data_IF_609225665609
#
_entry.id   IF_609225665609
#
_cell.length_a   1.000
_cell.length_b   1.000
_cell.length_c   1.000
_cell.angle_alpha   90.00
_cell.angle_beta   90.00
_cell.angle_gamma   90.00
#
_symmetry.space_group_name_H-M   'P 1'
#
loop_
_entity.id
_entity.type
_entity.pdbx_description
1 polymer ?
#
# COMPACT_ATOMS: atom_id res chain seq x y z
N UNK A 1 -16.02 -5.46 -14.80
CA UNK A 1 -14.96 -6.48 -14.86
C UNK A 1 -15.25 -6.83 -13.35
N UNK A 2 -15.31 -8.41 -13.61
CA UNK A 2 -16.26 -9.31 -11.79
C UNK A 2 -14.34 -9.75 -11.26
N UNK A 3 -13.83 -9.76 -10.54
CA UNK A 3 -12.97 -10.92 -9.69
C UNK A 3 -13.06 -11.64 -9.90
N UNK A 4 -14.23 -12.51 -10.20
CA UNK A 4 -14.16 -13.98 -10.69
C UNK A 4 -13.76 -14.52 -12.18
N UNK A 5 -13.71 -12.92 -13.28
CA UNK A 5 -13.28 -13.45 -14.72
C UNK A 5 -11.79 -13.14 -14.36
N UNK A 6 -11.43 -12.48 -13.97
CA UNK A 6 -9.47 -12.11 -14.31
C UNK A 6 -8.63 -13.39 -13.93
N UNK A 7 -7.88 -13.87 -14.71
CA UNK A 7 -6.91 -14.58 -14.34
C UNK A 7 -6.29 -14.03 -13.66
N UNK A 8 -5.52 -15.33 -12.63
CA UNK A 8 -4.07 -15.33 -11.11
C UNK A 8 -3.43 -13.76 -11.47
N UNK A 9 -2.60 -13.71 -12.40
CA UNK A 9 -1.55 -12.74 -12.28
C UNK A 9 -2.37 -11.59 -12.04
N UNK A 10 -3.71 -11.14 -13.39
CA UNK A 10 -4.34 -10.45 -13.25
C UNK A 10 -5.03 -10.13 -11.92
N UNK A 11 -4.97 -11.06 -10.78
CA UNK A 11 -5.93 -10.62 -9.46
C UNK A 11 -5.24 -10.05 -8.66
N UNK A 12 -3.55 -10.56 -8.89
CA UNK A 12 -2.12 -10.21 -8.11
C UNK A 12 -1.84 -9.16 -8.27
N UNK A 13 -1.79 -8.35 -9.84
CA UNK A 13 -1.49 -7.32 -10.08
C UNK A 13 -2.74 -6.55 -9.54
N UNK A 14 -4.04 -6.28 -9.48
CA UNK A 14 -4.77 -5.85 -9.60
C UNK A 14 -4.33 -5.40 -7.64
N UNK A 15 -4.34 -6.37 -7.07
CA UNK A 15 -4.18 -6.69 -5.25
C UNK A 15 -3.18 -5.43 -5.29
N UNK A 16 -1.71 -5.37 -6.30
CA UNK A 16 -0.68 -4.74 -5.46
C UNK A 16 -0.93 -2.92 -6.51
N UNK A 17 -2.07 -3.18 -7.48
CA UNK A 17 -2.35 -1.69 -7.81
C UNK A 17 -3.22 -0.79 -6.49
N UNK A 18 -4.43 -1.91 -5.97
CA UNK A 18 -5.24 -1.36 -4.89
C UNK A 18 -3.87 -0.87 -3.92
N UNK A 19 -3.23 -1.74 -3.57
CA UNK A 19 -2.24 -1.57 -2.52
C UNK A 19 -1.64 0.08 -2.48
N UNK A 20 -0.44 -0.10 -3.63
CA UNK A 20 0.12 1.06 -4.09
C UNK A 20 -1.16 2.47 -4.38
N UNK A 21 -2.40 2.24 -4.22
CA UNK A 21 -2.89 3.68 -4.25
C UNK A 21 -3.64 3.98 -3.16
N UNK A 22 -3.51 2.66 -2.32
CA UNK A 22 -3.75 3.40 -0.70
C UNK A 22 -2.83 3.59 -0.17
N UNK A 23 -1.33 3.62 -0.69
CA UNK A 23 -0.39 4.21 -0.05
C UNK A 23 0.08 5.48 -0.18
N UNK A 24 -0.49 5.69 -1.81
CA UNK A 24 -0.07 7.02 -2.18
C UNK A 24 -1.71 7.58 -1.14
N UNK A 25 -3.07 7.72 -1.16
CA UNK A 25 -3.63 8.57 -0.28
C UNK A 25 -2.99 8.46 0.87
N UNK A 26 -2.44 7.31 1.86
CA UNK A 26 -1.82 7.91 3.00
C UNK A 26 -0.58 8.29 2.93
N UNK A 27 0.20 8.85 1.72
CA UNK A 27 1.71 9.48 2.27
C UNK A 27 0.62 11.12 1.55
N UNK A 28 -0.18 11.63 0.60
CA UNK A 28 -0.48 12.90 0.51
C UNK A 28 -1.71 13.21 2.04
N UNK A 29 -2.30 12.37 2.39
CA UNK A 29 -2.48 12.88 4.11
C UNK A 29 -1.22 13.20 5.22
N UNK A 30 -0.45 12.18 4.92
CA UNK A 30 0.31 12.42 5.64
C UNK A 30 1.35 13.98 5.03
N UNK A 31 1.61 13.96 4.04
CA UNK A 31 2.22 14.90 3.47
C UNK A 31 2.13 16.76 3.80
N UNK A 32 -0.06 16.72 3.65
CA UNK A 32 -0.78 17.57 4.57
C UNK A 32 -0.67 17.79 5.34
N UNK A 33 0.03 17.12 6.59
CA UNK A 33 0.60 17.27 7.62
C UNK A 33 1.72 17.41 8.46
N UNK A 34 2.36 17.34 7.41
CA UNK A 34 4.01 18.00 7.67
C UNK A 34 5.03 17.70 6.29
N UNK A 35 4.73 18.95 5.46
CA UNK A 35 5.84 19.28 4.55
C UNK A 35 7.02 19.02 4.58
N UNK A 36 7.54 19.21 5.41
CA UNK A 36 9.36 18.55 5.53
C UNK A 36 9.34 17.04 5.04
N UNK A 37 8.70 16.24 5.31
CA UNK A 37 9.13 15.07 5.13
C UNK A 37 8.60 15.00 3.64
N UNK A 38 10.07 14.25 2.78
CA UNK A 38 10.41 13.87 1.29
C UNK A 38 9.13 12.48 1.14
N UNK A 39 8.38 12.82 -0.06
CA UNK A 39 7.75 11.96 -0.42
C UNK A 39 7.74 10.08 -0.65
N UNK A 40 9.03 10.52 -0.82
CA UNK A 40 10.41 8.59 -1.02
C UNK A 40 10.32 7.96 0.32
N UNK A 41 10.81 9.08 1.03
CA UNK A 41 10.50 8.44 2.51
C UNK A 41 9.40 7.90 3.26
N UNK A 42 8.45 8.56 2.89
CA UNK A 42 6.73 8.32 3.47
C UNK A 42 6.79 7.11 2.83
N UNK A 43 6.53 6.88 1.52
CA UNK A 43 6.18 5.65 0.88
C UNK A 43 7.05 4.48 1.45
N UNK A 44 8.38 4.39 1.69
CA UNK A 44 9.18 3.65 2.49
C UNK A 44 8.26 3.54 3.45
N UNK A 45 8.23 4.54 4.48
CA UNK A 45 7.41 4.14 5.89
C UNK A 45 6.63 3.43 5.82
N UNK A 46 5.68 3.77 5.05
CA UNK A 46 3.95 3.16 4.61
C UNK A 46 4.48 1.96 4.68
N UNK A 47 4.84 1.83 3.35
CA UNK A 47 5.28 0.65 2.85
C UNK A 47 6.09 -0.56 4.04
N UNK A 48 6.68 -0.18 4.69
CA UNK A 48 7.54 -0.68 5.60
C UNK A 48 5.85 -1.45 7.32
N UNK A 49 5.41 -0.29 7.11
CA UNK A 49 4.49 -0.35 8.38
C UNK A 49 3.30 -1.68 7.70
N UNK A 50 2.93 -1.14 6.87
CA UNK A 50 1.84 -2.62 6.16
C UNK A 50 2.80 -3.62 5.96
N UNK A 51 4.31 -3.78 5.83
CA UNK A 51 4.98 -4.95 5.81
C UNK A 51 4.92 -5.96 7.10
N UNK A 52 5.11 -5.09 7.69
CA UNK A 52 5.39 -5.19 9.54
C UNK A 52 3.97 -5.47 9.82
N UNK A 53 2.60 -5.16 9.59
CA UNK A 53 1.42 -5.36 10.43
C UNK A 53 1.22 -7.08 9.49
N UNK A 54 1.62 -6.90 8.34
CA UNK A 54 0.96 -8.47 7.52
C UNK A 54 1.82 -9.89 8.03
N UNK A 55 3.04 -9.10 8.65
CA UNK A 55 4.18 -10.34 9.41
C UNK A 55 3.60 -11.06 10.36
N UNK A 56 3.37 -9.56 11.51
CA UNK A 56 2.52 -10.28 12.59
C UNK A 56 0.92 -10.81 12.45
N UNK A 57 0.61 -10.53 11.59
CA UNK A 57 -0.60 -11.92 11.61
C UNK A 57 -0.84 -12.87 11.01
N UNK A 58 0.55 -13.78 10.72
CA UNK A 58 1.04 -15.10 10.61
C UNK A 58 1.89 -15.17 11.87
N UNK A 59 1.83 -14.35 13.15
CA UNK A 59 2.67 -14.71 14.00
C UNK A 59 1.38 -15.05 15.23
N UNK A 60 -0.04 -15.43 15.09
CA UNK A 60 -1.08 -15.75 15.64
C UNK A 60 -1.67 -17.44 15.60
#
# INVERSE_FOLDING_TARGET
MTLETLKPEEKVNLSISMIDTCIRICAEALKDQDETIKEEELLEKVRARIMYKKRRHHEV
#
